data_IF_736194521156
#
_entry.id   IF_736194521156
#
_cell.length_a   1.000
_cell.length_b   1.000
_cell.length_c   1.000
_cell.angle_alpha   90.00
_cell.angle_beta   90.00
_cell.angle_gamma   90.00
#
_symmetry.space_group_name_H-M   'P 1'
#
loop_
_entity.id
_entity.type
_entity.pdbx_description
1 polymer ?
#
# COMPACT_ATOMS: atom_id res chain seq x y z
N UNK A 1 4.01 -21.14 -8.36
CA UNK A 1 3.95 -19.66 -8.20
C UNK A 1 5.24 -19.11 -6.85
N UNK A 2 5.83 -18.53 -7.12
CA UNK A 2 7.12 -18.08 -6.22
C UNK A 2 6.07 -16.86 -5.17
N UNK A 3 5.65 -17.50 -3.93
CA UNK A 3 5.10 -16.36 -2.85
C UNK A 3 6.15 -15.55 -2.87
N UNK A 4 6.46 -14.39 -3.68
CA UNK A 4 6.81 -12.95 -2.96
C UNK A 4 6.78 -13.25 -1.53
N UNK A 5 7.74 -13.16 -0.76
CA UNK A 5 7.44 -13.01 1.23
C UNK A 5 7.86 -11.43 1.12
N UNK A 6 6.86 -11.24 2.29
CA UNK A 6 6.83 -9.96 2.05
C UNK A 6 8.10 -9.78 3.58
N UNK A 7 8.67 -8.16 2.65
CA UNK A 7 9.65 -8.10 3.75
C UNK A 7 9.28 -6.83 4.56
N UNK A 8 9.32 -7.47 5.91
CA UNK A 8 8.67 -7.11 6.93
C UNK A 8 9.22 -5.69 7.38
N UNK A 9 10.63 -5.73 7.73
CA UNK A 9 11.53 -4.26 8.00
C UNK A 9 11.01 -3.29 7.11
N UNK A 10 10.56 -3.64 5.32
CA UNK A 10 10.77 -2.41 4.68
C UNK A 10 8.81 -2.20 4.91
N UNK A 11 8.31 -2.97 4.71
CA UNK A 11 6.45 -2.25 5.35
C UNK A 11 6.21 -1.84 6.95
N UNK A 12 7.22 -2.50 7.89
CA UNK A 12 6.84 -1.65 9.27
C UNK A 12 7.82 -0.18 9.09
N UNK A 13 8.56 0.17 8.10
CA UNK A 13 9.54 1.84 7.89
C UNK A 13 8.51 2.14 6.94
N UNK A 14 7.80 1.45 5.87
CA UNK A 14 6.18 2.55 5.31
C UNK A 14 5.66 2.81 6.57
N UNK A 15 5.01 2.13 7.20
CA UNK A 15 4.10 2.63 7.82
C UNK A 15 4.35 3.09 9.17
N UNK A 16 5.69 3.13 9.81
CA UNK A 16 6.37 4.29 10.62
C UNK A 16 6.31 5.48 9.92
N UNK A 17 6.57 5.82 8.98
CA UNK A 17 7.17 7.07 8.06
C UNK A 17 5.30 7.50 7.64
N UNK A 18 4.57 6.74 7.39
CA UNK A 18 3.29 7.21 6.89
C UNK A 18 2.12 7.55 8.61
N UNK A 19 2.43 6.89 9.26
CA UNK A 19 2.39 6.83 10.76
C UNK A 19 0.74 5.70 10.88
N UNK A 20 0.97 4.74 9.75
CA UNK A 20 0.40 3.88 10.18
C UNK A 20 0.77 2.39 10.60
N UNK A 21 -0.15 1.57 11.24
CA UNK A 21 0.17 0.10 11.84
C UNK A 21 0.70 -0.74 10.62
N UNK A 22 1.85 -1.89 11.23
CA UNK A 22 2.25 -2.53 10.41
C UNK A 22 1.01 -3.24 9.54
N UNK A 23 -0.13 -3.85 9.91
CA UNK A 23 -1.11 -4.31 9.63
C UNK A 23 -1.64 -3.82 8.61
N UNK A 24 -1.66 -2.30 8.50
CA UNK A 24 -2.71 -1.95 7.20
C UNK A 24 -1.73 -2.10 6.31
N UNK A 25 0.10 -1.48 6.65
CA UNK A 25 0.88 -1.61 4.94
C UNK A 25 0.88 -3.40 5.10
N UNK A 26 0.88 -4.22 5.97
CA UNK A 26 0.80 -5.51 5.42
C UNK A 26 -0.65 -5.79 4.26
N UNK A 27 -2.04 -5.50 5.15
CA UNK A 27 -2.92 -5.34 4.04
C UNK A 27 -3.03 -5.23 2.68
N UNK A 28 -2.37 -3.79 2.69
CA UNK A 28 -2.25 -3.50 1.48
C UNK A 28 -1.24 -4.15 0.26
N UNK A 29 -0.46 -4.88 0.98
CA UNK A 29 1.00 -5.34 0.33
C UNK A 29 0.07 -6.41 -0.35
N UNK A 30 -0.49 -7.76 0.90
CA UNK A 30 -1.28 -8.78 0.25
C UNK A 30 -2.12 -8.33 -0.52
N UNK A 31 -2.42 -7.24 -0.92
CA UNK A 31 -3.47 -7.26 -2.20
C UNK A 31 -2.79 -6.92 -3.43
N UNK A 32 -1.50 -6.35 -3.41
CA UNK A 32 -1.04 -5.94 -4.30
C UNK A 32 0.64 -6.32 -5.06
N UNK A 33 0.68 -7.29 -3.74
CA UNK A 33 2.02 -8.37 -4.20
C UNK A 33 2.14 -9.20 -5.60
N UNK A 34 1.43 -9.29 -6.12
CA UNK A 34 1.58 -9.34 -7.69
C UNK A 34 2.40 -8.47 -8.82
N UNK A 35 1.93 -7.16 -8.06
CA UNK A 35 2.53 -6.14 -9.00
C UNK A 35 3.99 -6.04 -8.31
N UNK A 36 4.94 -5.84 -10.19
CA UNK A 36 6.62 -5.51 -9.20
C UNK A 36 6.77 -4.04 -8.87
N UNK A 37 6.09 -3.37 -8.23
CA UNK A 37 5.80 -2.15 -7.64
C UNK A 37 5.14 -2.16 -6.66
N UNK A 38 4.47 -3.23 -6.06
CA UNK A 38 3.94 -3.33 -4.90
C UNK A 38 4.77 -2.95 -3.49
N UNK A 39 5.32 -2.33 -3.24
CA UNK A 39 5.94 -1.32 -2.32
C UNK A 39 5.79 0.37 -2.06
N UNK A 40 5.79 0.68 -3.36
CA UNK A 40 5.34 1.60 -3.59
C UNK A 40 4.39 2.32 -3.57
N UNK A 41 3.72 0.82 -4.31
CA UNK A 41 1.85 1.21 -3.93
C UNK A 41 1.39 1.16 -2.58
N UNK A 42 1.95 0.54 -1.92
CA UNK A 42 2.17 0.60 -0.41
C UNK A 42 2.23 1.81 0.18
N UNK A 43 3.21 2.27 0.15
CA UNK A 43 3.73 3.47 0.45
C UNK A 43 2.05 4.57 -0.16
N UNK A 44 2.36 4.92 -1.41
CA UNK A 44 1.37 5.70 -1.89
C UNK A 44 -0.14 5.41 -1.60
N UNK A 45 -0.22 4.27 -0.84
CA UNK A 45 -1.52 4.13 -0.53
C UNK A 45 -2.27 4.87 0.46
N UNK A 46 -0.93 4.45 1.53
CA UNK A 46 -0.59 4.92 3.24
C UNK A 46 -0.44 6.45 3.35
N UNK A 47 0.35 6.63 2.05
CA UNK A 47 0.17 8.59 1.99
C UNK A 47 -0.72 9.29 1.54
N UNK A 48 -1.66 8.59 0.89
CA UNK A 48 -2.96 8.67 0.64
C UNK A 48 -4.20 8.64 1.68
N UNK A 49 -4.17 7.78 2.63
CA UNK A 49 -5.01 7.68 3.70
C UNK A 49 -4.63 8.60 4.63
N UNK A 50 -3.30 9.02 4.52
CA UNK A 50 -2.78 9.78 5.75
C UNK A 50 -3.81 11.01 5.06
N UNK A 51 -3.05 11.43 4.03
CA UNK A 51 -3.26 12.51 3.66
C UNK A 51 -4.75 13.30 3.28
N UNK A 52 -5.87 12.39 3.12
CA UNK A 52 -6.78 12.39 2.64
C UNK A 52 -7.99 11.96 4.30
N UNK A 53 -7.19 11.57 5.29
CA UNK A 53 -7.76 11.23 6.68
C UNK A 53 -8.54 10.27 6.26
N UNK A 54 -8.89 9.23 4.88
CA UNK A 54 -9.60 7.96 4.97
C UNK A 54 -9.26 6.68 5.20
N UNK A 55 -9.79 5.56 5.36
CA UNK A 55 -9.29 4.57 5.73
C UNK A 55 -8.37 4.04 4.52
N UNK A 56 -7.81 2.89 5.01
CA UNK A 56 -6.57 2.76 3.66
C UNK A 56 -6.85 1.98 2.76
N UNK A 57 -8.13 1.12 3.15
CA UNK A 57 -8.97 0.36 1.80
C UNK A 57 -9.40 1.36 0.84
N UNK A 58 -10.12 2.42 1.54
CA UNK A 58 -10.51 3.42 0.41
C UNK A 58 -9.49 4.18 -0.33
N UNK A 59 -8.36 4.19 -0.01
CA UNK A 59 -7.21 4.73 -0.51
C UNK A 59 -6.45 4.15 -1.57
N UNK A 60 -6.83 2.51 -1.40
CA UNK A 60 -6.19 1.91 -2.69
C UNK A 60 -7.29 1.63 -3.37
N UNK A 61 -8.90 2.06 -3.24
CA UNK A 61 -9.55 2.40 -4.27
C UNK A 61 -9.67 3.10 -5.26
N UNK A 62 -8.74 4.18 -4.47
CA UNK A 62 -8.67 5.94 -5.35
C UNK A 62 -7.34 5.51 -5.89
N UNK A 63 -6.34 4.83 -5.35
CA UNK A 63 -5.18 4.50 -6.37
C UNK A 63 -5.71 3.92 -7.97
N UNK A 64 -6.39 2.63 -7.09
CA UNK A 64 -6.74 1.60 -8.96
C UNK A 64 -7.61 2.53 -9.94
N UNK A 65 -8.22 3.54 -9.16
CA UNK A 65 -9.15 4.35 -9.73
C UNK A 65 -8.51 5.33 -10.82
N UNK A 66 -7.39 5.61 -10.11
CA UNK A 66 -6.64 6.87 -10.90
C UNK A 66 -6.24 5.94 -12.24
N UNK A 67 -5.17 5.08 -11.31
CA UNK A 67 -4.06 4.25 -12.61
C UNK A 67 -5.35 3.84 -13.70
N UNK A 68 -6.61 3.44 -13.63
CA UNK A 68 -7.32 2.76 -14.80
C UNK A 68 -7.61 4.19 -15.20
N UNK A 69 -7.57 5.39 -15.05
CA UNK A 69 -7.98 6.48 -15.88
C UNK A 69 -6.52 7.24 -16.67
N UNK A 70 -5.23 6.76 -16.22
CA UNK A 70 -4.15 7.20 -16.86
C UNK A 70 -3.25 6.48 -17.49
N UNK A 71 -3.70 5.21 -17.05
CA UNK A 71 -3.05 3.67 -17.84
C UNK A 71 -3.70 3.41 -19.19
#
# INVERSE_FOLDING_TARGET
MNSRRANIGLLSSIASDTGHEYTDAYAVWEMVRQHEDAYLIVDTVLWIAKRQQIHVLDALELYNGVENIFG
#
